data_IF_540582424453
#
_entry.id   IF_540582424453
#
_cell.length_a   1.000
_cell.length_b   1.000
_cell.length_c   1.000
_cell.angle_alpha   90.00
_cell.angle_beta   90.00
_cell.angle_gamma   90.00
#
_symmetry.space_group_name_H-M   'P 1'
#
loop_
_entity.id
_entity.type
_entity.pdbx_description
1 polymer ?
#
# COMPACT_ATOMS: atom_id res chain seq x y z
N UNK A 1 0.16 -38.46 51.74
CA UNK A 1 0.15 -38.19 50.41
C UNK A 1 -1.34 -37.62 49.73
N UNK A 2 -1.29 -35.96 49.61
CA UNK A 2 -2.93 -35.74 49.07
C UNK A 2 -2.63 -35.67 46.96
N UNK A 3 -3.49 -36.34 46.77
CA UNK A 3 -4.03 -36.24 45.39
C UNK A 3 -4.34 -34.59 44.76
N UNK A 4 -3.40 -34.69 43.49
CA UNK A 4 -3.95 -33.02 43.22
C UNK A 4 -5.54 -33.40 42.51
N UNK A 5 -6.35 -32.65 43.12
CA UNK A 5 -7.55 -32.40 42.47
C UNK A 5 -7.73 -31.31 41.16
N UNK A 6 -7.67 -32.10 40.00
CA UNK A 6 -6.79 -31.69 38.79
C UNK A 6 -8.57 -31.13 38.48
N UNK A 7 -8.80 -30.19 38.37
CA UNK A 7 -10.15 -29.04 37.78
C UNK A 7 -10.22 -29.28 36.69
N UNK A 8 -11.08 -29.98 36.29
CA UNK A 8 -11.56 -30.29 35.06
C UNK A 8 -12.71 -28.79 34.48
N UNK A 9 -13.33 -28.35 35.22
CA UNK A 9 -13.91 -27.03 34.99
C UNK A 9 -13.17 -25.51 34.27
N UNK A 10 -11.68 -25.83 35.06
CA UNK A 10 -10.83 -24.70 34.90
C UNK A 10 -10.46 -25.12 33.42
N UNK A 11 -9.84 -26.32 32.79
CA UNK A 11 -9.15 -26.83 31.86
C UNK A 11 -10.69 -26.26 30.11
N UNK A 12 -12.10 -26.92 31.01
CA UNK A 12 -12.70 -26.47 29.94
C UNK A 12 -13.35 -24.98 29.24
N UNK A 13 -12.71 -23.99 30.44
CA UNK A 13 -12.92 -22.87 30.79
C UNK A 13 -12.29 -22.10 29.70
N UNK A 14 -10.80 -22.59 30.04
CA UNK A 14 -9.79 -22.22 29.15
C UNK A 14 -10.19 -22.67 27.92
N UNK A 15 -10.32 -24.08 27.22
CA UNK A 15 -10.46 -24.50 26.44
C UNK A 15 -11.71 -23.14 25.07
N UNK A 16 -12.57 -23.00 25.88
CA UNK A 16 -13.68 -22.62 25.79
C UNK A 16 -13.35 -20.60 25.05
N UNK A 17 -12.36 -19.94 26.01
CA UNK A 17 -12.08 -18.49 25.99
C UNK A 17 -10.35 -19.31 24.07
N UNK A 18 -9.61 -19.86 24.40
CA UNK A 18 -8.87 -20.22 22.95
C UNK A 18 -9.65 -20.64 22.02
N UNK A 19 -10.84 -21.19 22.04
CA UNK A 19 -11.66 -21.18 20.53
C UNK A 19 -12.40 -20.16 20.72
N UNK A 20 -13.11 -19.69 21.33
CA UNK A 20 -13.01 -18.05 20.72
C UNK A 20 -12.52 -17.05 20.93
N UNK A 21 -10.96 -16.84 21.32
CA UNK A 21 -10.16 -15.97 21.19
C UNK A 21 -9.64 -16.05 19.58
N UNK A 22 -9.29 -17.91 19.18
CA UNK A 22 -8.82 -18.12 17.72
C UNK A 22 -10.21 -18.03 16.65
N UNK A 23 -11.13 -18.33 17.12
CA UNK A 23 -12.03 -18.45 15.71
C UNK A 23 -12.85 -16.65 16.17
N UNK A 24 -12.76 -15.92 16.90
CA UNK A 24 -12.70 -14.14 16.46
C UNK A 24 -11.90 -14.10 15.48
N UNK A 25 -10.26 -14.22 15.66
CA UNK A 25 -9.90 -14.07 14.88
C UNK A 25 -9.66 -14.44 13.43
N UNK A 26 -10.33 -15.57 13.03
CA UNK A 26 -9.96 -15.95 11.82
C UNK A 26 -11.03 -15.71 11.22
N UNK A 27 -12.43 -15.47 11.79
CA UNK A 27 -13.88 -14.63 11.08
C UNK A 27 -13.99 -13.34 10.96
N UNK A 28 -13.07 -12.05 11.81
CA UNK A 28 -13.31 -10.94 11.80
C UNK A 28 -11.81 -9.87 11.22
N UNK A 29 -10.76 -10.93 11.33
CA UNK A 29 -9.24 -9.96 11.06
C UNK A 29 -8.96 -9.98 9.72
N UNK A 30 -8.96 -10.80 9.21
CA UNK A 30 -7.96 -11.03 8.13
C UNK A 30 -8.45 -11.03 6.54
N UNK A 31 -9.22 -11.12 6.33
CA UNK A 31 -10.02 -11.05 5.24
C UNK A 31 -10.24 -9.30 4.52
N UNK A 32 -10.77 -8.53 5.45
CA UNK A 32 -11.10 -7.53 5.63
C UNK A 32 -10.27 -6.79 5.25
N UNK A 33 -8.98 -6.16 5.63
CA UNK A 33 -7.58 -6.14 5.70
C UNK A 33 -6.97 -5.79 4.75
N UNK A 34 -6.62 -7.21 3.84
CA UNK A 34 -6.01 -7.75 3.09
C UNK A 34 -6.47 -7.51 1.85
N UNK A 35 -7.93 -7.47 1.94
CA UNK A 35 -8.80 -6.38 0.69
C UNK A 35 -8.57 -5.55 0.62
N UNK A 36 -8.53 -4.50 1.24
CA UNK A 36 -8.84 -3.16 1.37
C UNK A 36 -7.40 -2.42 1.15
N UNK A 37 -6.43 -3.42 1.60
CA UNK A 37 -5.16 -3.12 1.58
C UNK A 37 -4.24 -3.47 -0.13
N UNK A 38 -5.21 -4.35 -0.59
CA UNK A 38 -4.88 -4.59 -2.22
C UNK A 38 -5.92 -4.29 -2.93
N UNK A 39 -6.93 -3.56 -2.93
CA UNK A 39 -7.39 -2.46 -3.58
C UNK A 39 -7.00 -1.22 -3.30
N UNK A 40 -6.37 -0.76 -2.12
CA UNK A 40 -5.61 0.39 -2.18
C UNK A 40 -4.32 0.36 -3.13
N UNK A 41 -3.58 -0.96 -2.77
CA UNK A 41 -2.35 -1.11 -3.73
C UNK A 41 -3.10 -0.96 -5.36
N UNK A 42 -4.07 -1.42 -5.72
CA UNK A 42 -4.65 -1.37 -7.22
C UNK A 42 -4.91 0.21 -7.56
N UNK A 43 -6.01 0.92 -6.54
CA UNK A 43 -5.67 2.11 -6.91
C UNK A 43 -4.77 3.23 -7.14
N UNK A 44 -3.92 2.80 -6.17
CA UNK A 44 -2.83 3.27 -6.20
C UNK A 44 -1.91 3.54 -7.31
N UNK A 45 -1.72 2.00 -7.74
CA UNK A 45 -0.77 2.09 -8.87
C UNK A 45 -1.19 2.54 -10.06
N UNK A 46 -2.83 2.24 -10.15
CA UNK A 46 -3.75 3.47 -11.34
C UNK A 46 -3.42 4.89 -11.14
N UNK A 47 -3.72 5.29 -9.61
CA UNK A 47 -3.40 6.72 -9.73
C UNK A 47 -2.00 7.17 -9.70
N UNK A 48 -0.91 6.22 -9.93
CA UNK A 48 0.49 6.71 -9.81
C UNK A 48 0.76 6.78 -11.21
N UNK A 49 -0.03 5.64 -12.52
CA UNK A 49 0.36 5.35 -13.74
C UNK A 49 -0.40 7.04 -14.46
N UNK A 50 -1.32 7.30 -14.15
CA UNK A 50 -2.28 8.79 -14.06
C UNK A 50 -1.05 10.13 -13.87
N UNK A 51 -0.65 9.66 -13.11
CA UNK A 51 0.51 10.88 -12.47
C UNK A 51 1.56 10.68 -13.88
N UNK A 52 1.80 9.73 -13.64
CA UNK A 52 2.89 9.95 -14.60
C UNK A 52 2.86 10.08 -16.21
N UNK A 53 1.96 9.88 -16.92
CA UNK A 53 0.83 9.88 -17.52
C UNK A 53 1.13 11.45 -17.71
N UNK A 54 0.39 12.07 -16.87
CA UNK A 54 0.54 13.87 -17.02
C UNK A 54 1.72 14.28 -16.88
N UNK A 55 2.75 13.98 -15.96
CA UNK A 55 3.95 14.38 -15.86
C UNK A 55 5.12 14.54 -17.36
N UNK A 56 3.75 13.39 -18.45
CA UNK A 56 4.45 13.72 -19.73
C UNK A 56 5.63 11.91 -20.04
N UNK A 57 5.20 11.45 -19.16
CA UNK A 57 5.60 9.81 -19.36
C UNK A 57 5.05 9.21 -20.47
N UNK A 58 5.32 8.23 -20.63
CA UNK A 58 4.72 6.92 -21.83
C UNK A 58 4.76 6.03 -20.58
N UNK A 59 3.83 5.53 -19.87
CA UNK A 59 3.68 4.85 -19.22
C UNK A 59 3.31 3.67 -19.78
N UNK A 60 4.14 2.10 -19.44
CA UNK A 60 4.37 1.01 -19.84
C UNK A 60 3.39 -0.07 -19.38
N UNK A 61 1.95 -0.26 -19.64
CA UNK A 61 1.48 -1.43 -18.90
C UNK A 61 1.91 -2.87 -19.19
N UNK A 62 2.83 -2.99 -19.84
CA UNK A 62 3.66 -4.19 -20.08
C UNK A 62 4.03 -5.36 -19.05
N UNK A 63 3.60 -4.70 -17.06
CA UNK A 63 3.90 -5.39 -16.40
C UNK A 63 2.99 -6.70 -16.03
N UNK A 64 2.93 -7.80 -15.86
CA UNK A 64 2.15 -8.92 -15.60
C UNK A 64 0.84 -7.97 -14.74
N UNK A 65 -0.57 -8.47 -14.73
CA UNK A 65 -1.14 -7.77 -14.32
C UNK A 65 -1.15 -7.70 -12.68
N UNK A 66 -0.42 -8.74 -12.44
CA UNK A 66 0.28 -9.03 -11.02
C UNK A 66 1.35 -7.95 -10.43
N UNK A 67 2.11 -7.27 -11.46
CA UNK A 67 3.36 -6.50 -11.38
C UNK A 67 2.85 -5.30 -10.01
N UNK A 68 3.80 -5.42 -9.22
CA UNK A 68 3.57 -3.82 -8.05
C UNK A 68 4.29 -3.01 -8.22
N UNK A 69 4.73 -2.72 -9.85
CA UNK A 69 5.31 -1.89 -10.42
C UNK A 69 4.81 -1.29 -11.81
N UNK A 70 4.91 0.53 -11.82
CA UNK A 70 4.69 1.18 -12.73
C UNK A 70 5.92 1.54 -13.74
N UNK A 71 5.79 0.72 -14.56
CA UNK A 71 7.60 1.14 -15.69
C UNK A 71 6.83 2.64 -16.48
N UNK A 72 7.06 3.41 -16.67
CA UNK A 72 7.35 5.07 -17.27
C UNK A 72 8.81 4.96 -18.04
N UNK A 73 8.79 5.82 -19.19
CA UNK A 73 10.06 6.18 -19.82
C UNK A 73 9.11 7.55 -20.51
N UNK A 74 10.60 8.03 -21.14
CA UNK A 74 10.38 9.48 -21.78
C UNK A 74 11.63 8.72 -23.12
N UNK A 75 12.16 9.79 -23.39
CA UNK A 75 13.18 9.68 -24.70
C UNK A 75 14.38 9.25 -24.16
N UNK A 76 15.26 9.83 -23.25
CA UNK A 76 16.36 9.92 -23.05
C UNK A 76 16.01 9.09 -20.76
N UNK A 77 14.70 9.07 -20.44
CA UNK A 77 14.79 8.44 -19.13
C UNK A 77 13.43 7.76 -18.51
N UNK A 78 14.33 6.54 -18.20
CA UNK A 78 13.44 5.31 -17.53
C UNK A 78 13.13 5.32 -16.68
N UNK A 79 12.11 4.81 -15.70
CA UNK A 79 11.98 4.58 -14.54
C UNK A 79 10.78 3.41 -13.71
N UNK A 80 11.11 2.62 -13.02
CA UNK A 80 10.17 2.06 -12.30
C UNK A 80 9.54 2.54 -11.01
N UNK A 81 8.61 2.92 -10.34
CA UNK A 81 8.01 2.95 -9.65
C UNK A 81 7.44 1.74 -9.17
N UNK A 82 7.39 1.60 -7.60
CA UNK A 82 6.31 1.16 -6.82
C UNK A 82 5.55 1.40 -5.29
N UNK A 83 5.21 1.32 -5.29
CA UNK A 83 4.29 0.92 -3.50
C UNK A 83 4.86 0.67 -2.41
N UNK A 84 6.05 0.78 -1.88
CA UNK A 84 6.80 0.10 -0.97
C UNK A 84 6.00 0.43 0.53
N UNK A 85 6.22 -1.30 0.63
CA UNK A 85 5.18 -1.20 2.23
C UNK A 85 6.37 -0.95 3.27
N UNK A 86 5.56 0.05 3.86
CA UNK A 86 6.08 0.56 5.27
C UNK A 86 7.38 0.16 6.34
N UNK A 87 7.42 -1.57 5.93
CA UNK A 87 7.71 -2.25 6.94
C UNK A 87 9.51 -2.71 6.39
N UNK A 88 9.72 -1.57 5.45
CA UNK A 88 11.35 -2.14 4.52
C UNK A 88 11.29 -3.20 3.91
N UNK A 89 10.61 -4.38 3.70
CA UNK A 89 10.78 -5.89 2.84
C UNK A 89 10.62 -5.28 1.36
N UNK A 90 10.38 -4.15 1.07
CA UNK A 90 10.53 -3.79 -0.72
C UNK A 90 12.06 -3.05 -0.69
N UNK A 91 12.86 -2.75 0.69
CA UNK A 91 13.97 -2.05 -0.10
C UNK A 91 15.32 -2.86 -0.71
N UNK A 92 14.85 -3.71 -0.18
CA UNK A 92 16.27 -4.51 -1.26
C UNK A 92 15.80 -5.16 -2.23
N UNK A 93 14.47 -5.15 -2.42
CA UNK A 93 13.94 -5.66 -4.21
C UNK A 93 13.74 -4.74 -4.88
N UNK A 94 13.72 -3.42 -4.69
CA UNK A 94 14.22 -2.24 -5.50
C UNK A 94 15.26 -1.97 -6.13
N UNK A 95 16.35 -2.28 -4.61
CA UNK A 95 17.70 -1.63 -4.76
C UNK A 95 18.40 -2.70 -5.95
N UNK A 96 17.66 -4.02 -5.99
CA UNK A 96 18.37 -5.27 -6.96
C UNK A 96 17.77 -4.95 -8.19
N UNK A 97 16.92 -4.30 -8.65
CA UNK A 97 16.18 -3.79 -9.94
C UNK A 97 16.84 -2.75 -10.44
N UNK A 98 17.82 -1.79 -9.74
CA UNK A 98 18.43 -0.99 -10.46
C UNK A 98 19.69 -0.58 -11.27
N UNK A 99 19.50 -1.02 -12.08
CA UNK A 99 21.40 -1.04 -13.10
C UNK A 99 22.08 -0.27 -12.50
N UNK A 100 23.22 -0.46 -12.48
CA UNK A 100 24.64 0.02 -11.74
C UNK A 100 24.82 1.48 -11.94
N UNK A 101 24.65 2.44 -12.90
CA UNK A 101 23.83 3.64 -13.31
C UNK A 101 22.83 4.51 -12.65
N UNK A 102 21.59 3.32 -12.32
CA UNK A 102 20.50 3.84 -11.87
C UNK A 102 20.60 4.58 -10.26
N UNK A 103 19.67 5.85 -10.34
CA UNK A 103 19.06 6.50 -8.64
C UNK A 103 18.38 5.30 -8.15
N UNK A 104 18.68 5.12 -7.04
CA UNK A 104 17.23 4.57 -6.33
C UNK A 104 17.17 5.90 -4.85
N UNK A 105 16.09 5.88 -4.62
CA UNK A 105 15.57 7.01 -3.43
C UNK A 105 14.22 6.70 -3.06
N UNK A 106 13.77 7.48 -2.31
CA UNK A 106 12.15 6.88 -1.46
C UNK A 106 11.12 8.50 -1.60
N UNK A 107 9.74 8.43 -1.94
CA UNK A 107 9.27 9.41 -1.91
C UNK A 107 7.92 9.67 -0.87
N UNK A 108 8.11 10.10 0.90
CA UNK A 108 6.90 9.99 1.51
C UNK A 108 6.56 11.36 2.12
N UNK A 109 5.38 10.99 2.10
CA UNK A 109 4.39 12.52 2.13
C UNK A 109 5.37 14.19 1.15
N UNK A 110 5.58 13.82 -0.05
CA UNK A 110 6.08 14.84 -0.99
C UNK A 110 7.61 14.98 -0.29
N UNK A 111 8.36 14.33 0.49
CA UNK A 111 9.58 14.22 0.70
C UNK A 111 10.73 13.00 0.10
N UNK A 112 11.46 13.59 -0.48
CA UNK A 112 12.67 13.02 -1.37
C UNK A 112 13.50 12.50 -0.19
N UNK A 113 13.72 10.64 -0.31
CA UNK A 113 14.44 10.42 1.05
C UNK A 113 15.66 9.25 0.01
N UNK A 114 16.46 9.52 0.54
CA UNK A 114 18.04 8.80 -0.26
C UNK A 114 17.89 6.95 0.41
N UNK A 115 17.05 7.02 1.44
CA UNK A 115 16.79 5.59 1.92
C UNK A 115 15.83 5.56 2.22
N UNK A 116 14.81 4.00 2.38
CA UNK A 116 13.55 4.10 2.99
C UNK A 116 13.33 4.37 4.29
N UNK A 117 12.60 5.93 4.73
CA UNK A 117 12.36 5.96 5.82
C UNK A 117 11.58 4.78 6.31
N UNK A 118 11.65 4.19 7.95
CA UNK A 118 11.02 3.42 8.36
C UNK A 118 10.11 3.67 9.20
N UNK A 119 10.34 4.42 10.23
CA UNK A 119 9.53 4.51 11.15
C UNK A 119 8.15 5.40 11.16
N UNK A 120 8.46 6.92 9.93
CA UNK A 120 7.45 7.72 9.88
C UNK A 120 5.86 7.21 8.86
N UNK A 121 6.71 6.34 7.71
CA UNK A 121 5.44 5.57 7.56
C UNK A 121 5.12 4.34 8.17
N UNK A 122 5.47 3.68 8.97
CA UNK A 122 5.35 2.53 9.57
C UNK A 122 4.07 3.35 11.01
N UNK A 123 4.60 4.68 11.14
CA UNK A 123 3.36 4.88 12.48
C UNK A 123 2.62 5.59 11.50
N UNK A 124 2.45 6.00 10.09
CA UNK A 124 1.28 6.65 9.57
C UNK A 124 0.34 5.33 9.34
N UNK A 125 0.90 4.20 8.55
CA UNK A 125 0.52 2.76 8.44
C UNK A 125 -0.76 3.02 9.76
N UNK A 126 -0.03 2.33 10.66
CA UNK A 126 -0.61 1.88 11.72
C UNK A 126 -1.88 2.95 13.05
N UNK A 127 -1.58 4.30 12.25
CA UNK A 127 -2.52 5.28 12.55
C UNK A 127 -3.53 5.07 12.12
N UNK A 128 -3.34 4.65 10.61
CA UNK A 128 -4.50 4.87 9.83
C UNK A 128 -5.32 3.82 10.12
N UNK A 129 -4.75 2.08 10.29
CA UNK A 129 -5.17 1.06 10.91
C UNK A 129 -6.50 1.30 11.90
N UNK A 130 -5.68 1.78 12.40
CA UNK A 130 -6.08 2.40 14.01
C UNK A 130 -7.81 2.86 13.57
N UNK A 131 -7.80 4.41 13.06
CA UNK A 131 -8.91 5.00 12.27
C UNK A 131 -9.89 4.37 12.02
N UNK A 132 -9.60 3.33 10.83
CA UNK A 132 -9.94 2.61 10.28
C UNK A 132 -10.88 1.85 11.26
N UNK A 133 -10.40 1.07 12.29
CA UNK A 133 -11.09 0.16 13.22
C UNK A 133 -12.19 1.24 13.94
N UNK A 134 -12.05 2.43 13.95
CA UNK A 134 -12.95 3.01 14.82
C UNK A 134 -13.94 3.78 13.98
N UNK A 135 -13.78 3.57 13.02
CA UNK A 135 -14.60 3.97 11.74
C UNK A 135 -14.70 5.90 10.75
N UNK A 136 -13.40 5.76 11.40
CA UNK A 136 -12.46 6.94 10.85
C UNK A 136 -11.78 6.60 9.42
N UNK A 137 -12.11 7.10 8.93
CA UNK A 137 -11.23 7.06 7.22
C UNK A 137 -10.24 8.22 7.23
N UNK A 138 -9.02 8.18 7.06
CA UNK A 138 -7.61 8.64 6.89
C UNK A 138 -7.17 8.48 5.46
N UNK A 139 -7.08 9.69 4.92
CA UNK A 139 -6.36 9.96 3.40
C UNK A 139 -4.96 8.87 3.73
N UNK A 140 -4.50 7.80 1.99
CA UNK A 140 -3.51 7.25 2.23
C UNK A 140 -2.37 8.05 1.76
N UNK A 141 -1.32 7.92 2.76
CA UNK A 141 0.25 8.49 2.15
C UNK A 141 0.95 7.13 2.11
N UNK A 142 0.74 6.86 0.03
CA UNK A 142 2.05 6.22 0.17
C UNK A 142 3.38 6.51 -0.43
N UNK A 143 4.01 5.28 0.23
CA UNK A 143 5.24 5.00 0.27
C UNK A 143 5.88 4.72 -0.88
N UNK A 144 6.43 5.43 -1.70
CA UNK A 144 6.58 5.36 -3.33
C UNK A 144 8.30 4.48 -2.96
N UNK A 145 8.80 3.76 -3.35
CA UNK A 145 10.45 3.07 -3.97
C UNK A 145 10.63 3.80 -5.76
N UNK A 146 11.34 3.94 -5.79
CA UNK A 146 11.60 4.81 -7.24
C UNK A 146 12.96 4.74 -7.66
N UNK A 147 13.54 3.50 -8.79
CA UNK A 147 14.44 3.90 -9.41
C UNK A 147 14.14 3.98 -10.70
N UNK A 148 15.54 5.11 -11.10
CA UNK A 148 15.42 5.96 -12.09
C UNK A 148 16.71 6.01 -12.78
N UNK A 149 16.83 6.13 -14.06
CA UNK A 149 18.01 6.25 -14.53
C UNK A 149 18.22 7.67 -14.56
N UNK A 150 19.80 7.78 -14.36
CA UNK A 150 20.83 9.59 -14.14
C UNK A 150 20.01 10.13 -15.02
N UNK A 151 19.59 10.17 -16.23
CA UNK A 151 18.33 11.20 -17.08
C UNK A 151 17.58 11.46 -16.96
N UNK A 152 16.98 11.36 -15.42
CA UNK A 152 15.44 11.81 -14.75
C UNK A 152 15.50 12.35 -13.89
N UNK A 153 14.98 13.43 -14.01
CA UNK A 153 15.49 14.59 -13.05
C UNK A 153 13.76 14.71 -12.50
N UNK A 154 13.59 13.94 -11.51
CA UNK A 154 12.76 13.90 -10.76
C UNK A 154 12.74 14.28 -9.22
N UNK A 155 13.76 15.41 -8.85
CA UNK A 155 13.96 15.93 -7.28
C UNK A 155 12.15 16.82 -7.24
N UNK A 156 12.08 17.93 -8.16
CA UNK A 156 11.65 18.91 -8.63
C UNK A 156 10.06 18.45 -9.02
N UNK A 157 9.72 17.25 -9.13
CA UNK A 157 8.50 16.65 -9.36
C UNK A 157 7.18 16.72 -8.38
N UNK A 158 6.00 16.87 -8.68
CA UNK A 158 5.04 17.75 -7.53
C UNK A 158 4.65 16.50 -7.27
N UNK A 159 5.28 15.60 -6.39
CA UNK A 159 4.84 14.40 -5.51
C UNK A 159 3.96 14.87 -4.54
N UNK A 160 3.47 15.97 -4.08
CA UNK A 160 2.39 16.17 -3.46
C UNK A 160 0.89 15.64 -3.93
N UNK A 161 0.85 15.88 -5.16
CA UNK A 161 -0.66 15.01 -6.07
C UNK A 161 -0.57 13.85 -5.75
N UNK A 162 0.83 12.94 -5.64
CA UNK A 162 -0.16 11.70 -5.18
C UNK A 162 0.27 11.15 -4.08
N UNK A 163 0.50 11.93 -3.08
CA UNK A 163 0.50 11.94 -1.69
C UNK A 163 -1.01 12.03 -1.39
N UNK A 164 -1.99 12.50 -1.89
CA UNK A 164 -3.43 12.89 -1.62
C UNK A 164 -4.38 11.99 -1.83
N UNK A 165 -3.43 10.71 -1.89
CA UNK A 165 -4.44 9.31 -2.70
C UNK A 165 -6.14 9.60 -2.12
N UNK A 166 -7.43 9.74 -2.57
CA UNK A 166 -8.39 9.20 -1.94
C UNK A 166 -8.08 8.16 -1.21
N UNK A 167 -8.62 7.63 -0.04
CA UNK A 167 -8.75 6.00 0.29
C UNK A 167 -9.55 5.52 -0.18
N UNK A 168 -9.85 4.93 -1.46
CA UNK A 168 -10.65 4.10 -2.77
C UNK A 168 -11.81 5.05 -2.57
N UNK A 169 -12.79 5.30 -3.71
CA UNK A 169 -13.87 5.09 -4.01
C UNK A 169 -14.54 3.79 -3.60
N UNK A 170 -15.49 3.92 -2.74
CA UNK A 170 -16.01 2.20 -2.44
C UNK A 170 -17.12 1.99 -3.89
N UNK A 171 -16.88 0.78 -4.16
CA UNK A 171 -17.54 0.85 -5.28
C UNK A 171 -19.38 1.05 -4.95
N UNK A 172 -19.61 1.06 -3.94
CA UNK A 172 -20.67 1.89 -3.45
C UNK A 172 -21.56 3.18 -4.00
N UNK A 173 -20.36 4.12 -4.07
CA UNK A 173 -20.26 5.27 -4.88
C UNK A 173 -20.17 5.08 -6.72
N UNK A 174 -20.25 3.93 -7.17
CA UNK A 174 -20.26 3.42 -8.28
C UNK A 174 -22.29 3.42 -9.12
N UNK A 175 -22.62 4.03 -7.91
CA UNK A 175 -24.16 3.50 -7.96
C UNK A 175 -25.17 4.53 -8.89
N UNK A 176 -24.71 5.76 -9.15
CA UNK A 176 -25.03 6.79 -9.22
C UNK A 176 -24.82 7.89 -10.51
N UNK A 177 -24.38 7.04 -11.24
CA UNK A 177 -24.38 7.89 -12.74
C UNK A 177 -25.37 7.17 -13.80
N UNK A 178 -26.17 8.44 -13.47
CA UNK A 178 -27.42 8.39 -14.18
C UNK A 178 -27.29 7.81 -15.74
N UNK A 179 -28.60 7.04 -16.11
CA UNK A 179 -29.11 6.32 -17.55
C UNK A 179 -29.54 7.74 -18.09
N UNK A 180 -28.70 8.53 -19.02
CA UNK A 180 -29.19 9.67 -19.51
C UNK A 180 -29.29 8.53 -20.68
N UNK A 181 -30.97 8.64 -21.27
CA UNK A 181 -31.10 8.17 -22.27
C UNK A 181 -31.21 8.88 -23.62
N UNK A 182 -30.58 8.70 -24.54
CA UNK A 182 -31.02 9.69 -26.08
C UNK A 182 -32.45 9.74 -26.51
N UNK A 183 -32.89 10.80 -26.28
CA UNK A 183 -33.97 10.85 -27.70
C UNK A 183 -33.51 11.15 -28.53
#
# INVERSE_FOLDING_TARGET
MRAPVRSTRLRLLFLLLAVLSVGGKVLAGDQSLRGAEQALQSAGKDQLADFLGRQGFQVHEEGRPDSPFVQAATADCHLLVMLAAPEGWHRDIIRRLALPQDQVFFVFDAVVYQDQPEWLPWAHHYWRVLNFYIGRKLPARPLLGIVASPACDLRDMPWREITALPSSRHPADMGDQGTAAPE
#
